data_IF_866003147893
#
_entry.id   IF_866003147893
#
_cell.length_a   1.000
_cell.length_b   1.000
_cell.length_c   1.000
_cell.angle_alpha   90.00
_cell.angle_beta   90.00
_cell.angle_gamma   90.00
#
_symmetry.space_group_name_H-M   'P 1'
#
loop_
_entity.id
_entity.type
_entity.pdbx_description
1 polymer ?
#
# COMPACT_ATOMS: atom_id res chain seq x y z
N UNK A 1 -12.68 -0.19 10.27
CA UNK A 1 -12.05 -0.32 9.65
C UNK A 1 -12.64 -0.96 8.50
N UNK A 2 -12.51 -0.13 7.24
CA UNK A 2 -12.35 0.17 6.11
C UNK A 2 -11.26 -0.27 5.16
N UNK A 3 -11.25 -0.90 3.87
CA UNK A 3 -10.41 -1.44 3.08
C UNK A 3 -10.55 -0.93 1.72
N UNK A 4 -9.77 -0.09 1.38
CA UNK A 4 -10.04 0.34 0.05
C UNK A 4 -8.25 -0.63 -0.69
N UNK A 5 -8.39 -0.60 -1.86
CA UNK A 5 -7.54 -0.91 -2.83
C UNK A 5 -7.05 -0.09 -4.46
N UNK A 6 -5.89 0.45 -4.55
CA UNK A 6 -5.41 1.02 -5.58
C UNK A 6 -5.54 0.42 -6.90
N UNK A 7 -6.01 0.79 -8.25
CA UNK A 7 -5.54 0.33 -9.16
C UNK A 7 -4.47 -0.96 -9.59
N UNK A 8 -3.43 0.11 -8.87
CA UNK A 8 -2.09 -0.51 -8.69
C UNK A 8 -1.69 -1.93 -7.93
N UNK A 9 -1.99 -1.30 -7.11
CA UNK A 9 -2.33 -2.93 -5.97
C UNK A 9 -2.78 -4.09 -7.01
N UNK A 10 -3.78 -3.80 -7.52
CA UNK A 10 -4.43 -4.61 -8.03
C UNK A 10 -4.13 -5.61 -9.67
N UNK A 11 -3.27 -4.34 -10.28
CA UNK A 11 -2.28 -4.48 -11.40
C UNK A 11 -1.03 -5.43 -10.94
N UNK A 12 -0.11 -5.28 -9.82
CA UNK A 12 0.42 -6.03 -8.78
C UNK A 12 0.16 -7.58 -8.61
N UNK A 13 -0.95 -7.19 -7.89
CA UNK A 13 -1.17 -8.47 -7.69
C UNK A 13 -1.63 -10.07 -8.72
N UNK A 14 -2.20 -9.12 -9.64
CA UNK A 14 -2.39 -10.19 -10.53
C UNK A 14 -1.09 -10.70 -11.15
N UNK A 15 -0.12 -9.79 -11.79
CA UNK A 15 0.80 -9.96 -11.83
C UNK A 15 1.66 -11.54 -10.86
N UNK A 16 1.46 -11.40 -9.90
CA UNK A 16 1.82 -11.75 -9.33
C UNK A 16 0.99 -13.27 -8.93
N UNK A 17 0.21 -13.80 -9.61
CA UNK A 17 -0.76 -14.56 -9.61
C UNK A 17 0.14 -16.02 -9.86
N UNK A 18 1.30 -16.08 -10.58
CA UNK A 18 2.33 -17.08 -11.06
C UNK A 18 2.69 -17.64 -9.89
N UNK A 19 3.31 -16.57 -8.64
CA UNK A 19 4.40 -16.88 -7.93
C UNK A 19 3.32 -17.66 -6.89
N UNK A 20 4.49 -18.09 -5.85
CA UNK A 20 4.27 -19.07 -4.58
C UNK A 20 3.49 -18.24 -3.61
N UNK A 21 4.08 -16.47 -3.34
CA UNK A 21 3.23 -16.19 -2.52
C UNK A 21 2.41 -15.15 -2.70
N UNK A 22 1.14 -15.27 -3.58
CA UNK A 22 0.33 -15.03 -4.34
C UNK A 22 -0.53 -15.36 -3.15
N UNK A 23 -0.78 -16.55 -2.79
CA UNK A 23 -1.94 -16.84 -2.24
C UNK A 23 -1.47 -16.09 -0.91
N UNK A 24 -0.32 -16.65 -0.30
CA UNK A 24 -0.52 -15.86 1.05
C UNK A 24 -0.47 -13.93 1.49
N UNK A 25 -0.21 -13.40 0.38
CA UNK A 25 -0.82 -12.25 -0.01
C UNK A 25 -2.10 -11.89 -0.03
N UNK A 26 -2.90 -12.71 -0.81
CA UNK A 26 -4.14 -12.53 -0.73
C UNK A 26 -5.07 -12.60 -0.04
N UNK A 27 -4.55 -13.80 0.83
CA UNK A 27 -5.05 -14.40 1.98
C UNK A 27 -4.72 -13.16 3.39
N UNK A 28 -3.52 -12.47 3.23
CA UNK A 28 -3.53 -11.40 4.11
C UNK A 28 -4.36 -10.50 3.80
N UNK A 29 -4.44 -9.78 2.76
CA UNK A 29 -4.43 -8.72 2.30
C UNK A 29 -6.55 -9.02 2.34
N UNK A 30 -7.50 -10.19 2.19
CA UNK A 30 -8.66 -10.06 1.99
C UNK A 30 -9.42 -10.94 2.58
N UNK A 31 -8.28 -11.45 3.72
CA UNK A 31 -9.24 -12.06 4.77
C UNK A 31 -8.01 -12.07 5.91
N UNK A 32 -7.09 -12.12 6.23
CA UNK A 32 -6.45 -11.59 7.64
C UNK A 32 -6.27 -9.83 8.04
N UNK A 33 -6.47 -9.64 7.24
CA UNK A 33 -6.68 -7.59 7.32
C UNK A 33 -8.18 -6.83 7.88
N UNK A 34 -9.17 -8.10 7.00
CA UNK A 34 -10.43 -7.68 7.39
C UNK A 34 -11.13 -8.25 8.57
N UNK A 35 -10.23 -9.00 9.19
CA UNK A 35 -10.42 -10.08 10.71
C UNK A 35 -10.32 -9.19 11.69
N UNK A 36 -8.72 -9.02 11.90
CA UNK A 36 -8.74 -7.46 12.96
C UNK A 36 -8.89 -6.77 12.85
N UNK A 37 -8.50 -6.23 13.87
CA UNK A 37 -9.54 -5.05 14.85
C UNK A 37 -8.07 -3.93 14.66
N UNK A 38 -7.10 -4.17 15.10
CA UNK A 38 -5.91 -3.27 15.41
C UNK A 38 -4.68 -3.88 14.31
N UNK A 39 -4.08 -2.70 14.07
CA UNK A 39 -2.79 -2.54 12.66
C UNK A 39 -1.90 -3.65 13.66
N UNK A 40 -1.82 -3.04 14.71
CA UNK A 40 -0.83 -3.96 15.94
C UNK A 40 -1.04 -5.50 16.09
N UNK A 41 -1.81 -6.14 15.57
CA UNK A 41 -1.94 -7.68 15.44
C UNK A 41 -1.43 -8.03 13.75
N UNK A 42 -1.38 -7.26 13.04
CA UNK A 42 -0.82 -7.67 11.95
C UNK A 42 1.02 -7.57 11.86
N UNK A 43 1.44 -8.93 12.19
CA UNK A 43 2.68 -9.26 12.02
C UNK A 43 3.51 -8.94 10.80
N UNK A 44 4.96 -8.68 10.89
CA UNK A 44 6.21 -7.70 10.21
C UNK A 44 5.59 -6.19 9.58
N UNK A 45 4.32 -5.92 10.24
CA UNK A 45 4.46 -4.57 10.28
C UNK A 45 5.25 -3.95 10.44
N UNK A 46 5.80 -2.61 9.70
CA UNK A 46 6.98 -1.44 10.15
C UNK A 46 6.29 0.08 9.41
N UNK A 47 6.24 1.12 10.18
CA UNK A 47 5.93 2.11 9.68
C UNK A 47 7.44 2.43 9.22
N UNK A 48 6.89 3.42 7.74
CA UNK A 48 7.73 3.92 7.00
C UNK A 48 8.61 5.35 7.39
N UNK A 49 9.59 5.31 8.02
CA UNK A 49 10.34 6.92 8.25
C UNK A 49 9.70 8.13 6.95
N UNK A 50 9.49 9.52 7.42
CA UNK A 50 8.96 10.39 6.68
C UNK A 50 7.50 10.47 6.22
N UNK A 51 6.75 9.74 6.63
CA UNK A 51 5.26 9.81 6.20
C UNK A 51 4.46 9.51 7.83
N UNK A 52 3.59 10.06 7.81
CA UNK A 52 2.79 9.58 9.07
C UNK A 52 1.75 8.47 8.82
N UNK A 53 1.24 8.21 7.45
CA UNK A 53 0.27 7.34 7.50
C UNK A 53 0.53 6.26 6.76
N UNK A 54 1.85 6.21 6.27
CA UNK A 54 2.38 4.94 5.72
C UNK A 54 3.05 3.75 6.53
N UNK A 55 2.58 3.01 5.90
CA UNK A 55 3.17 1.52 6.50
C UNK A 55 3.83 0.58 5.15
N UNK A 56 4.54 -0.57 6.00
CA UNK A 56 4.83 -1.63 4.84
C UNK A 56 4.88 -2.54 5.75
N UNK A 57 4.48 -3.75 4.97
CA UNK A 57 4.14 -5.44 5.37
C UNK A 57 5.25 -6.24 4.90
N UNK A 58 6.51 -6.69 5.43
CA UNK A 58 7.29 -8.49 4.51
C UNK A 58 6.69 -8.91 4.48
N UNK A 59 6.61 -9.89 3.23
CA UNK A 59 5.94 -10.71 3.29
C UNK A 59 7.01 -12.05 2.95
N UNK A 60 7.94 -12.76 3.23
CA UNK A 60 9.36 -13.10 2.33
C UNK A 60 10.18 -12.36 1.70
N UNK A 61 10.30 -12.54 0.37
CA UNK A 61 10.69 -11.34 -0.56
C UNK A 61 10.05 -10.22 -1.02
N UNK A 62 8.51 -10.29 -0.51
CA UNK A 62 7.85 -8.92 -0.69
C UNK A 62 7.55 -7.98 0.12
N UNK A 63 7.22 -6.40 -0.66
CA UNK A 63 6.47 -5.57 0.33
C UNK A 63 5.76 -5.01 -0.52
N UNK A 64 4.43 -5.02 0.98
CA UNK A 64 3.69 -4.35 0.87
C UNK A 64 3.51 -2.95 0.98
N UNK A 65 3.10 -1.78 0.44
CA UNK A 65 3.26 -0.82 1.06
C UNK A 65 1.68 -0.25 0.30
N UNK A 66 1.32 0.14 2.04
CA UNK A 66 -0.51 0.50 2.37
C UNK A 66 -0.23 2.15 3.18
N UNK A 67 -1.56 2.78 3.22
CA UNK A 67 -2.03 3.95 3.89
C UNK A 67 -2.90 3.57 5.26
N UNK A 68 -2.98 4.12 6.28
CA UNK A 68 -3.96 4.41 6.79
C UNK A 68 -4.29 5.81 7.31
N UNK A 69 -5.41 5.95 6.66
CA UNK A 69 -6.26 7.24 7.21
C UNK A 69 -7.41 7.02 7.78
N UNK A 70 -7.12 7.58 8.87
CA UNK A 70 -8.91 7.47 10.11
C UNK A 70 -8.89 6.40 10.46
N UNK A 71 -9.59 5.70 9.95
CA UNK A 71 -9.96 4.01 9.80
C UNK A 71 -10.09 3.26 8.71
N UNK A 72 -9.70 3.91 7.67
CA UNK A 72 -9.60 3.18 6.09
C UNK A 72 -8.26 2.39 5.53
N UNK A 73 -7.80 1.50 5.47
CA UNK A 73 -6.69 0.81 5.08
C UNK A 73 -6.89 1.37 3.42
N UNK A 74 -5.76 1.72 2.75
CA UNK A 74 -5.41 1.98 1.18
C UNK A 74 -4.78 0.82 0.92
N UNK A 75 -4.70 0.02 -0.02
CA UNK A 75 -3.47 -0.83 -0.31
C UNK A 75 -2.98 -0.18 -1.63
N UNK A 76 -1.65 0.25 -1.01
CA UNK A 76 -1.11 1.06 -2.85
C UNK A 76 -0.60 0.24 -4.14
N UNK A 77 0.68 -0.55 -3.33
CA UNK A 77 1.39 -1.89 -4.48
C UNK A 77 2.08 -2.51 -3.67
N UNK A 78 2.63 -3.96 -4.43
CA UNK A 78 2.97 -5.38 -4.21
C UNK A 78 4.47 -5.22 -4.42
N UNK A 79 5.37 -5.26 -4.10
CA UNK A 79 6.48 -5.49 -4.94
C UNK A 79 7.91 -6.12 -4.37
N UNK A 80 8.14 -6.98 -5.48
CA UNK A 80 9.59 -8.22 -4.86
C UNK A 80 10.39 -7.69 -4.71
N UNK A 81 11.07 -8.25 -3.76
CA UNK A 81 12.62 -7.43 -3.02
C UNK A 81 13.74 -7.41 -4.32
N UNK A 82 13.42 -8.88 -5.49
CA UNK A 82 15.10 -8.61 -6.25
C UNK A 82 14.47 -7.58 -7.28
N UNK A 83 13.42 -7.56 -7.56
CA UNK A 83 12.42 -6.59 -8.40
C UNK A 83 12.65 -4.86 -8.23
N UNK A 84 13.91 -4.81 -8.35
CA UNK A 84 14.57 -2.84 -8.15
C UNK A 84 13.86 -2.82 -9.79
N UNK A 85 13.21 -1.80 -9.92
CA UNK A 85 12.86 -1.36 -10.92
C UNK A 85 13.55 -1.12 -12.21
N UNK A 86 14.07 -1.98 -13.17
CA UNK A 86 14.23 -1.47 -14.45
C UNK A 86 12.82 -0.95 -15.24
N UNK A 87 12.32 -0.13 -15.39
CA UNK A 87 12.16 0.58 -16.48
C UNK A 87 11.42 1.78 -16.24
N UNK A 88 12.55 2.28 -16.32
CA UNK A 88 11.76 3.98 -16.20
C UNK A 88 10.96 4.03 -16.77
N UNK A 89 9.46 4.42 -16.10
CA UNK A 89 8.55 5.51 -16.74
C UNK A 89 8.82 6.77 -16.55
N UNK A 90 10.44 7.48 -17.11
CA UNK A 90 10.51 8.27 -16.46
C UNK A 90 9.54 9.55 -17.06
N UNK A 91 9.24 10.18 -15.77
CA UNK A 91 8.80 11.46 -15.57
C UNK A 91 6.88 11.30 -15.19
N UNK A 92 6.16 10.84 -15.26
CA UNK A 92 4.48 10.50 -15.32
C UNK A 92 4.16 10.39 -14.03
N UNK A 93 4.26 9.01 -13.26
CA UNK A 93 3.71 8.20 -12.50
C UNK A 93 3.92 8.28 -11.27
N UNK A 94 4.90 8.86 -10.58
CA UNK A 94 5.38 9.68 -9.31
C UNK A 94 4.71 10.45 -9.16
N UNK A 95 4.57 11.30 -10.81
CA UNK A 95 3.81 12.62 -10.44
C UNK A 95 2.24 12.38 -10.38
N UNK A 96 1.62 11.60 -10.85
CA UNK A 96 0.38 11.18 -10.88
C UNK A 96 -0.08 10.70 -9.33
N UNK A 97 0.84 10.21 -8.64
CA UNK A 97 0.36 9.79 -7.46
C UNK A 97 0.59 10.87 -6.36
N UNK A 98 1.67 11.81 -6.15
CA UNK A 98 1.49 13.22 -6.23
C UNK A 98 0.65 14.19 -5.98
N UNK A 99 -0.04 13.91 -7.22
CA UNK A 99 -1.17 14.72 -7.03
C UNK A 99 -2.04 14.36 -7.16
N UNK A 100 -2.84 13.17 -6.99
CA UNK A 100 -3.65 13.10 -5.75
C UNK A 100 -3.38 12.83 -4.91
N UNK A 101 -2.18 13.13 -4.17
CA UNK A 101 -2.32 13.11 -2.76
C UNK A 101 -2.06 14.51 -2.50
N UNK A 102 -1.36 15.54 -2.92
CA UNK A 102 -1.78 17.10 -3.04
C UNK A 102 -2.74 17.39 -2.93
N UNK A 103 -3.82 16.86 -4.13
CA UNK A 103 -4.88 17.08 -3.95
C UNK A 103 -6.17 16.67 -2.77
N UNK A 104 -5.74 15.90 -2.41
CA UNK A 104 -6.57 15.24 -1.25
C UNK A 104 -5.73 16.00 0.14
N UNK A 105 -4.32 16.19 0.27
CA UNK A 105 -3.77 17.07 1.46
C UNK A 105 -4.17 18.73 1.07
N UNK A 106 -4.06 18.84 0.31
CA UNK A 106 -4.36 20.41 0.05
C UNK A 106 -6.28 20.56 0.57
N UNK A 107 -6.84 19.63 0.21
CA UNK A 107 -8.24 19.84 0.41
C UNK A 107 -8.72 20.01 2.02
N UNK A 108 -8.17 19.60 2.58
CA UNK A 108 -8.01 19.04 4.07
C UNK A 108 -7.34 20.22 4.83
N UNK A 109 -5.82 20.82 4.22
CA UNK A 109 -5.27 21.74 4.78
C UNK A 109 -5.80 22.93 4.76
N UNK A 110 -7.27 23.25 4.45
CA UNK A 110 -7.66 24.42 4.61
C UNK A 110 -9.04 24.99 5.47
N UNK A 111 -9.04 24.03 6.62
CA UNK A 111 -10.15 24.09 7.55
C UNK A 111 -9.26 24.24 8.98
N UNK A 112 -8.55 25.08 9.02
CA UNK A 112 -8.17 25.53 10.48
C UNK A 112 -7.39 27.26 10.04
N UNK A 113 -7.89 28.31 10.25
CA UNK A 113 -7.66 29.61 10.19
C UNK A 113 -7.56 30.32 8.71
#
# INVERSE_FOLDING_TARGET
MKINYLPTFIKDLKDLKSTSPYSVIKNLVFTDILAVKQLSEINNLKKLKGEYNAYRIRIGDYRIGFFVEEDTITFARVLHRRESPIKPLAGTFLRLQMNQKERFFSSKLNLCD
#
